data_IF_802900910527
#
_entry.id   IF_802900910527
#
_cell.length_a   1.000
_cell.length_b   1.000
_cell.length_c   1.000
_cell.angle_alpha   90.00
_cell.angle_beta   90.00
_cell.angle_gamma   90.00
#
_symmetry.space_group_name_H-M   'P 1'
#
loop_
_entity.id
_entity.type
_entity.pdbx_description
1 polymer ?
#
# COMPACT_ATOMS: atom_id res chain seq x y z
N UNK A 1 41.49 4.63 -10.65
CA UNK A 1 40.93 4.74 -9.70
C UNK A 1 39.92 5.53 -9.96
N UNK A 2 38.27 5.07 -9.98
CA UNK A 2 37.27 5.72 -10.21
C UNK A 2 36.81 6.14 -9.15
N UNK A 3 37.00 7.56 -8.73
CA UNK A 3 35.77 7.86 -7.52
C UNK A 3 34.60 7.51 -7.41
N UNK A 4 33.73 7.07 -6.58
CA UNK A 4 32.53 6.77 -6.77
C UNK A 4 31.56 8.27 -6.31
N UNK A 5 31.50 8.72 -7.19
CA UNK A 5 30.51 10.04 -6.62
C UNK A 5 29.11 9.82 -5.32
N UNK A 6 29.55 10.14 -4.36
CA UNK A 6 28.42 9.55 -3.73
C UNK A 6 27.18 10.31 -4.21
N UNK A 7 25.90 9.28 -4.44
CA UNK A 7 24.72 9.93 -4.72
C UNK A 7 24.17 10.50 -3.62
N UNK A 8 23.05 11.90 -4.07
CA UNK A 8 22.37 12.67 -2.69
C UNK A 8 21.46 11.76 -2.37
N UNK A 9 21.79 11.69 -1.18
CA UNK A 9 20.14 11.02 -0.56
C UNK A 9 18.87 12.25 -0.75
N UNK A 10 17.90 11.24 -0.97
CA UNK A 10 16.48 12.05 -1.76
C UNK A 10 15.37 11.18 -1.29
N UNK A 11 15.14 12.40 -0.31
CA UNK A 11 13.88 12.35 0.19
C UNK A 11 12.63 12.37 -0.27
N UNK A 12 11.19 12.01 0.26
CA UNK A 12 9.91 12.01 -0.26
C UNK A 12 9.47 13.56 -0.32
N UNK A 13 8.98 14.46 -1.51
CA UNK A 13 8.55 15.66 -1.34
C UNK A 13 7.72 15.87 -0.51
N UNK A 14 6.53 14.15 -0.26
CA UNK A 14 5.80 14.73 0.04
C UNK A 14 4.80 12.95 0.32
N UNK A 15 4.34 12.95 1.50
CA UNK A 15 3.30 11.62 2.21
C UNK A 15 2.07 12.28 2.37
N UNK A 16 1.14 11.27 1.88
CA UNK A 16 -0.23 11.29 2.02
C UNK A 16 -0.50 9.68 2.61
N UNK A 17 -1.31 10.22 4.06
CA UNK A 17 -2.06 8.87 4.58
C UNK A 17 -3.07 8.61 3.62
N UNK A 18 -3.52 7.97 3.62
CA UNK A 18 -4.83 7.09 3.20
C UNK A 18 -5.59 5.88 3.93
N UNK A 19 -7.01 6.31 4.62
CA UNK A 19 -7.44 5.09 5.40
C UNK A 19 -8.85 4.47 5.13
N UNK A 20 -8.97 3.00 4.50
CA UNK A 20 -9.49 2.58 3.76
C UNK A 20 -10.53 1.33 5.03
N UNK A 21 -11.70 1.33 5.27
CA UNK A 21 -12.28 0.81 6.17
C UNK A 21 -13.26 -0.24 5.19
N UNK A 22 -13.16 -1.60 5.87
CA UNK A 22 -14.07 -2.33 5.61
C UNK A 22 -14.51 -3.39 5.96
N UNK A 23 -15.59 -3.79 5.87
CA UNK A 23 -16.60 -4.40 6.34
C UNK A 23 -16.58 -6.26 6.03
N UNK A 24 -16.46 -6.99 7.29
CA UNK A 24 -16.64 -8.29 6.97
C UNK A 24 -18.60 -8.65 6.71
N UNK A 25 -18.64 -9.65 5.97
CA UNK A 25 -20.62 -9.71 5.81
C UNK A 25 -20.21 -11.36 5.96
N UNK A 26 -19.41 -12.01 6.04
CA UNK A 26 -19.78 -13.22 6.19
C UNK A 26 -18.75 -13.93 7.29
N UNK A 27 -19.15 -15.05 8.16
CA UNK A 27 -18.27 -15.57 8.95
C UNK A 27 -17.20 -16.54 8.02
N UNK A 28 -16.00 -16.91 8.49
CA UNK A 28 -14.93 -17.81 7.98
C UNK A 28 -13.60 -16.59 7.31
N UNK A 29 -13.09 -17.43 6.53
CA UNK A 29 -11.65 -16.86 5.61
C UNK A 29 -12.19 -15.64 5.40
N UNK A 30 -11.67 -14.82 5.17
CA UNK A 30 -11.73 -13.24 4.17
C UNK A 30 -10.81 -13.00 3.24
N UNK A 31 -9.78 -12.76 1.98
CA UNK A 31 -8.64 -12.38 1.66
C UNK A 31 -9.44 -11.39 1.31
N UNK A 32 -8.59 -9.91 1.37
CA UNK A 32 -8.51 -8.74 0.78
C UNK A 32 -7.58 -8.58 -0.51
N UNK A 33 -7.88 -8.44 -1.36
CA UNK A 33 -6.37 -8.69 -2.17
C UNK A 33 -6.43 -7.60 -3.61
N UNK A 34 -5.74 -7.13 -4.36
CA UNK A 34 -5.67 -6.47 -5.73
C UNK A 34 -5.68 -4.95 -5.40
N UNK A 35 -5.87 -4.28 -4.15
CA UNK A 35 -5.44 -3.06 -3.21
C UNK A 35 -4.62 -1.92 -4.01
N UNK A 36 -4.83 -1.47 -5.35
CA UNK A 36 -3.68 -0.29 -5.67
C UNK A 36 -4.28 1.20 -5.66
N UNK A 37 -3.02 2.02 -5.87
CA UNK A 37 -3.17 3.32 -5.38
C UNK A 37 -3.05 4.13 -6.69
N UNK A 38 -3.57 4.95 -7.02
CA UNK A 38 -3.52 5.90 -8.22
C UNK A 38 -3.18 7.41 -7.69
N UNK A 39 -2.01 8.05 -8.22
CA UNK A 39 -1.66 9.27 -8.03
C UNK A 39 -2.50 10.19 -9.27
N UNK A 40 -3.52 10.70 -9.29
CA UNK A 40 -3.96 11.40 -9.97
C UNK A 40 -2.99 13.13 -10.45
N UNK A 41 -2.57 13.42 -9.54
CA UNK A 41 -1.45 14.50 -9.79
C UNK A 41 -0.30 14.23 -10.52
N UNK A 42 0.37 13.09 -9.96
CA UNK A 42 1.78 12.58 -10.59
C UNK A 42 1.61 10.97 -11.78
N UNK A 43 0.39 10.67 -11.87
CA UNK A 43 -0.19 9.96 -12.95
C UNK A 43 0.48 8.58 -12.40
N UNK A 44 0.68 8.17 -11.64
CA UNK A 44 1.52 6.77 -11.12
C UNK A 44 0.94 6.20 -10.58
N UNK A 45 0.44 5.01 -11.06
CA UNK A 45 -0.08 3.69 -9.80
C UNK A 45 1.15 3.36 -9.42
N UNK A 46 0.99 2.74 -8.03
CA UNK A 46 1.69 2.45 -6.87
C UNK A 46 2.00 0.79 -7.20
N UNK A 47 2.42 0.17 -6.03
CA UNK A 47 2.94 -1.39 -6.31
C UNK A 47 1.68 -1.79 -5.21
N UNK A 48 0.67 -2.71 -5.57
CA UNK A 48 -0.41 -3.31 -4.83
C UNK A 48 0.00 -3.11 -3.29
N UNK A 49 -1.09 -2.98 -2.32
CA UNK A 49 -1.05 -2.88 -1.33
C UNK A 49 -0.86 -4.72 -0.95
N UNK A 50 -0.39 -5.24 0.40
CA UNK A 50 -0.13 -6.34 0.87
C UNK A 50 -1.74 -7.20 0.66
N UNK A 51 -2.07 -8.03 0.65
CA UNK A 51 -3.02 -8.87 0.45
C UNK A 51 -3.39 -9.33 2.18
N UNK A 52 -4.78 -8.81 2.76
CA UNK A 52 -5.18 -8.76 4.32
C UNK A 52 -6.17 -9.84 3.95
N UNK A 53 -5.85 -10.90 5.61
CA UNK A 53 -6.70 -11.91 5.28
C UNK A 53 -7.30 -11.54 7.00
N UNK A 54 -8.65 -11.99 6.84
CA UNK A 54 -9.52 -11.45 8.03
C UNK A 54 -10.32 -12.60 8.65
N UNK A 55 -10.02 -13.42 9.81
CA UNK A 55 -10.99 -14.59 9.93
C UNK A 55 -12.33 -13.76 10.91
N UNK A 56 -13.03 -14.60 10.50
CA UNK A 56 -14.33 -14.37 11.28
C UNK A 56 -15.18 -15.35 11.77
N UNK A 57 -15.07 -15.27 13.10
CA UNK A 57 -16.66 -15.89 14.21
C UNK A 57 -17.53 -15.81 14.62
N UNK A 58 -18.14 -16.07 14.82
CA UNK A 58 -19.76 -15.91 16.01
C UNK A 58 -19.03 -15.51 16.91
N UNK A 59 -19.40 -14.90 17.92
CA UNK A 59 -19.14 -14.62 19.44
C UNK A 59 -19.73 -15.66 19.68
#
# INVERSE_FOLDING_TARGET
MTELKAVPQVEAFGSTDFYLNIIATKLGVQRISGVVVFDTIEKKTFDPLVDVEIFVESD
#
